data_IF_816273619671
#
_entry.id   IF_816273619671
#
_cell.length_a   1.000
_cell.length_b   1.000
_cell.length_c   1.000
_cell.angle_alpha   90.00
_cell.angle_beta   90.00
_cell.angle_gamma   90.00
#
_symmetry.space_group_name_H-M   'P 1'
#
loop_
_entity.id
_entity.type
_entity.pdbx_description
1 polymer ?
#
# COMPACT_ATOMS: atom_id res chain seq x y z
N UNK A 1 6.52 -16.98 59.36
CA UNK A 1 6.92 -16.95 58.41
C UNK A 1 6.99 -16.07 57.69
N UNK A 2 7.18 -15.22 56.75
CA UNK A 2 8.28 -14.08 56.17
C UNK A 2 6.93 -13.11 55.62
N UNK A 3 6.61 -11.91 56.12
CA UNK A 3 6.19 -10.49 55.50
C UNK A 3 7.32 -9.71 54.39
N UNK A 4 7.74 -10.10 53.78
CA UNK A 4 8.99 -9.28 52.67
C UNK A 4 9.25 -9.09 51.45
N UNK A 5 7.58 -8.78 50.69
CA UNK A 5 7.48 -8.08 49.30
C UNK A 5 6.77 -7.30 48.60
N UNK A 6 7.28 -6.32 49.43
CA UNK A 6 6.27 -4.86 48.59
C UNK A 6 7.06 -3.40 48.90
N UNK A 7 8.19 -3.80 48.21
CA UNK A 7 8.93 -3.00 47.80
C UNK A 7 9.59 -2.90 46.59
N UNK A 8 9.42 -3.59 45.58
CA UNK A 8 10.08 -3.66 44.69
C UNK A 8 9.31 -3.21 43.34
N UNK A 9 8.18 -2.71 43.70
CA UNK A 9 6.80 -2.11 42.45
C UNK A 9 6.94 -0.85 42.30
N UNK A 10 7.33 -0.16 43.16
CA UNK A 10 6.96 1.70 43.16
C UNK A 10 8.63 2.25 42.42
N UNK A 11 9.75 1.55 41.83
CA UNK A 11 10.91 2.30 41.51
C UNK A 11 10.79 1.84 39.94
N UNK A 12 9.98 1.10 39.12
CA UNK A 12 9.85 1.16 37.88
C UNK A 12 8.55 1.78 37.10
N UNK A 13 7.75 2.63 38.59
CA UNK A 13 6.86 3.52 37.91
C UNK A 13 7.32 4.50 37.79
N UNK A 14 8.01 4.73 38.61
CA UNK A 14 9.00 6.34 38.28
C UNK A 14 9.81 6.13 37.62
N UNK A 15 10.14 5.52 37.18
CA UNK A 15 11.29 5.42 35.56
C UNK A 15 10.45 5.44 34.34
N UNK A 16 9.33 4.91 33.80
CA UNK A 16 8.66 5.11 33.17
C UNK A 16 7.25 6.41 33.29
N UNK A 17 7.19 7.22 34.31
CA UNK A 17 6.64 8.48 34.12
C UNK A 17 7.40 9.34 33.66
N UNK A 18 8.95 9.43 34.11
CA UNK A 18 10.22 10.04 33.88
C UNK A 18 10.21 10.29 32.41
N UNK A 19 10.47 9.20 31.66
CA UNK A 19 10.30 8.59 30.01
C UNK A 19 9.62 9.27 29.44
N UNK A 20 8.14 9.35 30.07
CA UNK A 20 7.05 9.67 29.32
C UNK A 20 6.85 11.37 28.99
N UNK A 21 7.66 11.71 29.70
CA UNK A 21 7.22 13.54 29.18
C UNK A 21 5.95 13.68 29.76
N UNK A 22 5.15 13.15 30.24
CA UNK A 22 4.10 14.03 30.29
C UNK A 22 3.73 15.13 31.12
N UNK A 23 4.25 16.60 30.98
CA UNK A 23 4.07 17.56 31.24
C UNK A 23 2.92 18.02 31.50
N UNK A 24 2.29 18.08 32.73
CA UNK A 24 1.23 18.42 33.27
C UNK A 24 1.12 19.78 33.67
N UNK A 25 0.63 20.63 32.80
CA UNK A 25 -0.39 22.21 33.14
C UNK A 25 -1.52 22.11 33.07
N UNK A 26 -1.32 21.43 34.51
CA UNK A 26 -2.43 22.72 35.35
C UNK A 26 -3.29 23.41 35.22
N UNK A 27 -4.26 23.84 35.67
CA UNK A 27 -5.14 24.65 35.90
C UNK A 27 -6.07 26.04 34.83
N UNK A 28 -7.40 26.48 34.61
CA UNK A 28 -7.92 27.37 34.60
C UNK A 28 -9.50 27.14 33.83
N UNK A 29 -10.10 27.68 34.94
CA UNK A 29 -11.77 27.54 34.90
C UNK A 29 -12.37 28.34 34.41
N UNK A 30 -13.76 28.87 34.38
CA UNK A 30 -14.94 29.81 34.81
C UNK A 30 -15.31 30.14 33.47
N UNK A 31 -17.07 29.93 33.25
CA UNK A 31 -17.98 30.58 33.02
C UNK A 31 -18.25 31.50 31.93
N UNK A 32 -19.70 31.45 31.73
CA UNK A 32 -19.91 32.79 30.72
C UNK A 32 -20.90 32.52 29.12
N UNK A 33 -22.29 31.70 29.34
CA UNK A 33 -22.95 32.98 29.17
C UNK A 33 -23.28 33.84 27.35
N UNK A 34 -24.29 33.30 26.78
CA UNK A 34 -25.10 34.05 26.00
C UNK A 34 -24.39 34.03 24.83
N UNK A 35 -25.80 34.17 23.47
CA UNK A 35 -25.61 34.66 21.91
C UNK A 35 -25.47 34.11 20.91
N UNK A 36 -25.91 33.28 20.13
CA UNK A 36 -27.54 34.14 19.37
C UNK A 36 -26.79 34.96 17.98
N UNK A 37 -27.87 34.77 16.93
CA UNK A 37 -27.01 35.23 15.66
C UNK A 37 -25.93 34.87 14.98
N UNK A 38 -25.69 34.46 13.53
CA UNK A 38 -26.95 34.49 12.34
C UNK A 38 -26.52 34.00 11.28
N UNK A 39 -26.94 33.05 10.44
CA UNK A 39 -27.38 33.46 9.09
C UNK A 39 -26.42 33.46 7.98
N UNK A 40 -26.97 32.72 7.37
CA UNK A 40 -26.52 32.31 5.61
C UNK A 40 -24.97 32.56 4.83
N UNK A 41 -25.24 31.95 3.66
CA UNK A 41 -25.47 32.11 3.02
C UNK A 41 -24.44 30.86 1.87
N UNK A 42 -25.42 29.70 1.07
CA UNK A 42 -25.25 29.44 -0.17
C UNK A 42 -23.94 29.50 -1.11
N UNK A 43 -24.07 28.29 -1.71
CA UNK A 43 -23.74 28.10 -3.23
C UNK A 43 -22.93 26.51 -3.35
N UNK A 44 -23.43 25.90 -5.03
CA UNK A 44 -23.77 25.09 -5.43
C UNK A 44 -22.77 24.98 -6.51
N UNK A 45 -22.50 23.92 -7.07
CA UNK A 45 -22.16 23.49 -8.04
C UNK A 45 -21.26 23.55 -9.02
N UNK A 46 -20.31 22.57 -9.76
CA UNK A 46 -19.98 22.50 -11.21
C UNK A 46 -19.26 22.42 -11.95
N UNK A 47 -18.36 21.40 -12.51
CA UNK A 47 -17.84 21.36 -13.85
C UNK A 47 -16.90 21.90 -14.10
N UNK A 48 -16.06 21.51 -14.71
CA UNK A 48 -14.76 21.59 -15.81
C UNK A 48 -13.80 20.76 -15.95
N UNK A 49 -13.76 19.93 -17.45
CA UNK A 49 -13.29 20.45 -18.46
C UNK A 49 -11.76 19.96 -18.66
N UNK A 50 -10.88 19.34 -19.36
CA UNK A 50 -10.87 19.58 -20.74
C UNK A 50 -9.48 19.04 -21.70
N UNK A 51 -8.93 18.32 -22.62
CA UNK A 51 -8.08 18.65 -23.09
C UNK A 51 -6.95 17.53 -22.89
N UNK A 52 -6.14 17.00 -23.72
CA UNK A 52 -5.94 17.04 -25.02
C UNK A 52 -4.38 16.59 -25.84
N UNK A 53 -4.30 16.24 -26.67
CA UNK A 53 -3.36 15.14 -27.48
C UNK A 53 -2.21 16.27 -27.65
N UNK A 54 -0.91 15.90 -28.04
CA UNK A 54 -0.01 16.09 -29.30
C UNK A 54 1.53 16.26 -28.88
N UNK A 55 2.29 15.10 -29.25
CA UNK A 55 3.59 15.20 -30.01
C UNK A 55 4.42 16.43 -29.72
N UNK A 56 5.99 15.77 -29.36
CA UNK A 56 7.22 16.40 -30.32
C UNK A 56 8.48 15.52 -30.63
N UNK A 57 8.65 14.45 -31.54
CA UNK A 57 9.84 14.14 -32.31
C UNK A 57 11.48 14.75 -31.81
N UNK A 58 11.90 13.77 -31.22
CA UNK A 58 13.82 14.10 -31.44
C UNK A 58 14.23 12.51 -32.11
N UNK A 59 14.41 12.41 -33.21
CA UNK A 59 14.86 10.90 -34.11
C UNK A 59 16.49 11.34 -33.83
N UNK A 60 17.58 10.76 -33.25
CA UNK A 60 18.75 11.09 -33.47
C UNK A 60 19.78 10.13 -33.83
N UNK A 61 19.38 10.00 -35.43
CA UNK A 61 20.18 8.78 -36.20
C UNK A 61 20.93 9.44 -37.47
N UNK A 62 21.94 9.68 -37.36
CA UNK A 62 23.36 10.14 -38.69
C UNK A 62 23.76 8.65 -38.53
N UNK A 63 23.62 7.89 -39.53
CA UNK A 63 24.49 6.87 -39.63
C UNK A 63 25.03 7.51 -41.51
N UNK A 64 26.27 7.53 -41.18
CA UNK A 64 27.57 7.44 -43.02
C UNK A 64 27.81 6.08 -42.78
N UNK A 65 27.34 5.53 -43.91
CA UNK A 65 27.82 4.65 -44.73
C UNK A 65 29.16 4.97 -45.82
N UNK A 66 30.07 4.37 -45.20
CA UNK A 66 31.55 4.01 -45.90
C UNK A 66 31.70 3.03 -46.06
N UNK A 67 31.07 2.42 -47.34
CA UNK A 67 32.04 1.36 -48.86
C UNK A 67 32.27 -0.20 -47.96
N UNK A 68 31.89 -1.02 -48.76
CA UNK A 68 33.13 -1.64 -49.43
C UNK A 68 33.95 -3.28 -49.02
N UNK A 69 32.78 -4.36 -49.50
CA UNK A 69 33.68 -5.39 -48.81
C UNK A 69 33.12 -6.73 -48.93
N UNK A 70 33.10 -6.87 -50.18
CA UNK A 70 32.04 -8.75 -50.38
C UNK A 70 33.27 -10.23 -49.77
N UNK A 71 32.21 -10.68 -49.40
CA UNK A 71 33.01 -12.49 -49.73
C UNK A 71 31.60 -13.36 -49.05
N UNK A 72 31.05 -14.15 -49.73
CA UNK A 72 30.59 -15.38 -49.07
C UNK A 72 30.79 -16.15 -47.99
N UNK A 73 29.65 -17.07 -47.29
CA UNK A 73 29.89 -18.23 -47.32
C UNK A 73 28.45 -18.49 -46.12
N UNK A 74 27.79 -19.38 -47.16
CA UNK A 74 26.71 -20.30 -46.79
C UNK A 74 26.49 -20.62 -45.13
N UNK A 75 25.86 -20.70 -44.34
CA UNK A 75 25.40 -21.94 -43.31
C UNK A 75 24.51 -22.04 -42.62
N UNK A 76 23.47 -22.35 -42.18
CA UNK A 76 21.75 -21.93 -41.59
C UNK A 76 21.98 -21.95 -39.83
N UNK A 77 20.70 -21.48 -39.95
CA UNK A 77 20.31 -20.88 -38.21
C UNK A 77 19.08 -20.72 -38.13
N UNK A 78 18.19 -21.24 -37.58
CA UNK A 78 17.23 -21.32 -37.53
C UNK A 78 16.91 -20.23 -36.27
N UNK A 79 17.34 -18.80 -36.32
CA UNK A 79 17.06 -18.15 -34.99
C UNK A 79 15.60 -18.58 -34.42
N UNK A 80 15.12 -19.39 -33.39
CA UNK A 80 14.64 -19.62 -33.11
C UNK A 80 14.28 -18.87 -31.46
N UNK A 81 14.05 -17.65 -31.71
CA UNK A 81 13.74 -16.59 -30.59
C UNK A 81 13.17 -17.46 -29.59
N UNK A 82 14.04 -17.85 -28.55
CA UNK A 82 13.06 -18.37 -26.85
C UNK A 82 13.44 -17.39 -26.53
N UNK A 83 11.53 -16.98 -26.98
CA UNK A 83 11.42 -15.66 -25.55
C UNK A 83 11.97 -16.23 -23.94
N UNK A 84 12.81 -15.58 -23.63
CA UNK A 84 13.05 -15.86 -22.36
C UNK A 84 12.48 -14.90 -21.17
N UNK A 85 11.07 -15.48 -21.11
CA UNK A 85 10.72 -14.80 -19.95
C UNK A 85 11.55 -14.39 -18.42
N UNK A 86 11.53 -13.59 -18.30
CA UNK A 86 12.54 -13.27 -17.55
C UNK A 86 12.13 -14.48 -16.28
N UNK A 87 12.29 -14.93 -16.08
CA UNK A 87 12.76 -15.67 -14.10
C UNK A 87 12.89 -14.24 -12.96
N UNK A 88 12.11 -14.37 -12.67
CA UNK A 88 12.32 -13.19 -11.14
C UNK A 88 13.36 -13.66 -10.24
N UNK A 89 14.55 -12.75 -10.56
CA UNK A 89 15.29 -13.08 -9.57
C UNK A 89 15.04 -12.54 -8.27
N UNK A 90 15.18 -13.27 -7.29
CA UNK A 90 14.55 -13.53 -5.92
C UNK A 90 15.18 -12.03 -4.88
N UNK A 91 15.89 -10.97 -5.62
CA UNK A 91 16.15 -9.52 -5.08
C UNK A 91 14.90 -8.71 -5.62
N UNK A 92 14.40 -9.08 -6.51
CA UNK A 92 13.30 -7.97 -8.10
C UNK A 92 11.84 -8.45 -6.69
N UNK A 93 11.16 -9.16 -5.89
CA UNK A 93 10.32 -9.88 -5.37
C UNK A 93 9.80 -8.13 -4.70
N UNK A 94 8.34 -7.69 -4.42
CA UNK A 94 8.11 -6.94 -3.47
C UNK A 94 8.18 -7.51 -2.29
N UNK A 95 7.87 -6.23 -1.39
CA UNK A 95 7.51 -6.46 0.23
C UNK A 95 6.07 -5.83 0.30
N UNK A 96 5.81 -6.88 1.04
CA UNK A 96 3.68 -6.28 1.30
C UNK A 96 3.53 -6.92 2.30
N UNK A 97 2.46 -5.76 3.30
CA UNK A 97 2.13 -6.35 4.52
C UNK A 97 1.01 -5.61 4.74
N UNK A 98 0.17 -6.03 5.33
CA UNK A 98 -1.51 -5.96 6.01
C UNK A 98 -1.43 -4.58 7.09
N UNK A 99 -1.86 -3.48 7.02
CA UNK A 99 -1.79 -2.25 8.02
C UNK A 99 -3.24 -2.52 8.43
N UNK A 100 -4.23 -2.48 7.57
CA UNK A 100 -5.47 -3.05 8.35
C UNK A 100 -6.49 -3.99 7.56
N UNK A 101 -6.83 -5.39 8.41
CA UNK A 101 -7.42 -6.16 7.94
C UNK A 101 -8.85 -5.86 7.34
N UNK A 102 -9.79 -5.98 6.84
CA UNK A 102 -11.19 -5.95 6.85
C UNK A 102 -11.59 -6.31 8.27
N UNK A 103 -12.64 -5.58 8.14
CA UNK A 103 -13.19 -5.91 9.86
C UNK A 103 -14.74 -6.28 9.83
N UNK A 104 -15.28 -6.85 10.61
CA UNK A 104 -16.83 -7.33 10.94
C UNK A 104 -16.98 -5.97 11.62
N UNK A 105 -18.26 -5.63 11.33
CA UNK A 105 -19.27 -4.60 12.12
C UNK A 105 -18.71 -4.82 13.76
N UNK A 106 -18.90 -3.66 14.78
CA UNK A 106 -18.79 -3.78 16.15
C UNK A 106 -19.00 -3.03 16.89
N UNK A 107 -20.31 -3.22 17.10
CA UNK A 107 -21.36 -2.03 18.15
C UNK A 107 -21.61 -0.88 17.05
N UNK A 108 -21.34 0.07 17.33
CA UNK A 108 -21.81 1.57 16.60
C UNK A 108 -21.17 1.58 15.08
N UNK A 109 -19.77 0.75 14.93
CA UNK A 109 -18.72 1.15 14.13
C UNK A 109 -19.74 0.26 13.03
N UNK A 110 -19.62 0.75 11.71
CA UNK A 110 -19.83 0.22 10.63
C UNK A 110 -18.66 -0.92 10.23
N UNK A 111 -19.30 -2.16 9.61
CA UNK A 111 -18.04 -3.31 8.78
C UNK A 111 -16.84 -2.57 7.87
N UNK A 112 -15.99 -3.03 7.43
CA UNK A 112 -14.75 -2.44 6.93
C UNK A 112 -14.58 -3.45 5.71
N UNK A 113 -14.57 -3.30 4.63
CA UNK A 113 -15.17 -4.66 3.89
C UNK A 113 -13.92 -4.42 2.70
N UNK A 114 -12.82 -3.55 3.24
CA UNK A 114 -11.23 -3.84 2.69
C UNK A 114 -9.99 -3.50 3.18
N UNK A 115 -8.92 -4.43 2.84
CA UNK A 115 -7.70 -3.98 3.76
C UNK A 115 -6.97 -2.91 2.99
N UNK A 116 -6.18 -2.53 3.85
CA UNK A 116 -4.92 -1.30 3.45
C UNK A 116 -4.01 -2.33 3.29
N UNK A 117 -3.31 -2.33 2.51
CA UNK A 117 -1.86 -3.31 2.41
C UNK A 117 -1.03 -1.84 2.40
N UNK A 118 0.50 -2.27 2.49
CA UNK A 118 1.65 -1.37 2.26
C UNK A 118 2.64 -2.19 1.26
N UNK A 119 2.47 -1.84 0.07
CA UNK A 119 3.59 -2.49 -0.85
C UNK A 119 4.81 -1.48 -0.81
N UNK A 120 6.21 -2.46 -0.97
CA UNK A 120 7.61 -1.89 -0.82
C UNK A 120 8.13 -2.49 -2.21
N UNK A 121 8.57 -1.36 -3.46
CA UNK A 121 8.74 -2.02 -4.64
C UNK A 121 10.44 -2.14 -4.72
N UNK A 122 10.72 -3.67 -5.03
CA UNK A 122 12.42 -3.76 -5.42
C UNK A 122 12.99 -3.89 -6.64
N UNK A 123 12.39 -4.20 -7.55
CA UNK A 123 12.43 -4.40 -8.76
C UNK A 123 13.05 -2.83 -9.45
N UNK A 124 14.04 -3.23 -10.23
CA UNK A 124 14.61 -1.94 -10.89
C UNK A 124 13.36 -1.57 -11.76
N UNK A 125 13.53 -0.37 -11.93
CA UNK A 125 12.73 0.67 -12.90
C UNK A 125 11.09 0.88 -12.17
N UNK A 126 10.51 1.49 -13.17
CA UNK A 126 9.39 1.48 -12.61
C UNK A 126 7.93 0.22 -13.02
N UNK A 127 7.27 -0.69 -12.74
CA UNK A 127 6.37 -1.51 -12.65
C UNK A 127 5.04 -1.58 -12.01
N UNK A 128 4.43 -2.32 -12.69
CA UNK A 128 2.94 -2.52 -11.90
C UNK A 128 2.97 -4.01 -11.42
N UNK A 129 2.55 -3.99 -10.12
CA UNK A 129 2.34 -5.18 -9.07
C UNK A 129 0.77 -5.45 -8.61
N UNK A 130 0.71 -6.91 -8.85
CA UNK A 130 -0.46 -7.28 -8.36
C UNK A 130 -0.39 -7.31 -6.88
N UNK A 131 -1.76 -7.48 -6.19
CA UNK A 131 -1.67 -7.52 -4.53
C UNK A 131 -2.79 -7.89 -4.57
N UNK A 132 -2.83 -9.28 -3.81
CA UNK A 132 -3.38 -10.31 -3.66
C UNK A 132 -4.10 -10.20 -1.99
N UNK A 133 -4.81 -10.19 -1.32
CA UNK A 133 -5.55 -10.46 -0.39
C UNK A 133 -6.15 -11.25 -0.15
N UNK A 134 -6.23 -12.68 1.16
CA UNK A 134 -7.03 -13.39 1.49
C UNK A 134 -7.02 -12.81 2.91
N UNK A 135 -8.82 -13.19 2.89
CA UNK A 135 -9.41 -13.12 4.09
C UNK A 135 -9.61 -14.05 4.54
N UNK A 136 -9.59 -14.29 5.78
CA UNK A 136 -9.17 -15.86 6.70
C UNK A 136 -10.15 -15.69 7.30
N UNK A 137 -10.70 -16.66 8.10
CA UNK A 137 -11.70 -17.03 9.31
C UNK A 137 -10.31 -17.27 10.45
N UNK A 138 -11.55 -17.31 11.25
CA UNK A 138 -10.82 -18.00 13.13
C UNK A 138 -9.95 -19.28 12.70
N UNK A 139 -10.59 -20.47 11.92
CA UNK A 139 -9.84 -21.39 11.56
C UNK A 139 -8.70 -21.63 10.43
N UNK A 140 -8.23 -20.01 10.23
CA UNK A 140 -7.71 -20.04 8.87
C UNK A 140 -7.78 -20.29 7.75
N UNK A 141 -8.81 -20.49 7.23
CA UNK A 141 -9.33 -21.00 5.89
C UNK A 141 -9.76 -19.23 4.91
N UNK A 142 -9.61 -19.69 3.86
CA UNK A 142 -9.77 -18.60 3.09
C UNK A 142 -11.09 -18.37 2.73
N UNK A 143 -11.98 -17.60 3.17
CA UNK A 143 -13.34 -17.09 3.09
C UNK A 143 -14.01 -16.46 1.64
N UNK A 144 -12.19 -15.17 1.66
CA UNK A 144 -12.98 -14.30 0.15
C UNK A 144 -11.17 -14.08 -0.29
N UNK A 145 -11.26 -13.63 -1.25
CA UNK A 145 -10.29 -12.62 -1.58
C UNK A 145 -10.63 -11.53 -2.25
N UNK A 146 -9.52 -10.82 -2.39
CA UNK A 146 -9.63 -9.27 -2.95
C UNK A 146 -8.33 -9.01 -3.77
N UNK A 147 -7.89 -8.51 -4.58
CA UNK A 147 -6.69 -8.10 -5.65
C UNK A 147 -7.06 -6.43 -6.23
N UNK A 148 -5.98 -6.03 -6.42
CA UNK A 148 -5.45 -4.48 -6.63
C UNK A 148 -4.23 -4.67 -6.74
N UNK A 149 -3.89 -3.42 -8.26
CA UNK A 149 -3.20 -3.52 -9.32
C UNK A 149 -2.17 -2.28 -8.33
N UNK A 150 -0.76 -1.85 -8.57
CA UNK A 150 -0.22 -0.43 -8.12
C UNK A 150 1.14 0.06 -9.22
N UNK A 151 1.18 0.54 -9.53
CA UNK A 151 2.58 1.04 -10.39
C UNK A 151 3.33 1.89 -9.05
N UNK A 152 4.78 1.33 -9.09
CA UNK A 152 5.55 1.49 -7.81
C UNK A 152 6.98 1.72 -9.01
N UNK A 153 7.85 2.96 -8.29
CA UNK A 153 9.10 2.62 -8.75
C UNK A 153 10.55 1.81 -7.48
N UNK A 154 11.10 1.73 -7.85
CA UNK A 154 12.56 0.67 -7.19
C UNK A 154 12.27 1.80 -5.83
N UNK A 155 12.59 1.16 -4.18
CA UNK A 155 12.60 1.86 -3.18
C UNK A 155 11.08 2.89 -3.09
N UNK A 156 10.37 2.98 -3.93
CA UNK A 156 9.11 3.59 -3.68
C UNK A 156 8.09 2.95 -2.88
N UNK A 157 7.47 3.27 -1.92
CA UNK A 157 6.64 2.56 -1.10
C UNK A 157 4.78 2.93 -1.03
N UNK A 158 3.91 2.09 -1.67
CA UNK A 158 2.69 2.52 -1.95
C UNK A 158 1.43 1.76 -0.38
N UNK A 159 0.38 2.64 -0.60
CA UNK A 159 -0.53 2.22 0.39
C UNK A 159 -1.62 1.52 -0.58
N UNK A 160 -1.89 1.16 -0.38
CA UNK A 160 -3.03 0.22 -1.54
C UNK A 160 -4.20 -0.36 -0.70
N UNK A 161 -5.52 0.48 -1.21
CA UNK A 161 -6.89 -0.51 -0.46
C UNK A 161 -7.03 -1.59 -1.84
N UNK A 162 -7.39 -2.83 -1.02
CA UNK A 162 -7.65 -3.83 -1.56
C UNK A 162 -8.95 -4.49 -1.12
N UNK A 163 -10.47 -4.17 -1.78
CA UNK A 163 -11.80 -4.67 -1.41
C UNK A 163 -12.02 -6.18 -1.24
N UNK A 164 -12.74 -6.52 -0.96
CA UNK A 164 -13.39 -7.93 -0.47
C UNK A 164 -13.90 -7.91 -2.15
N UNK A 165 -14.35 -9.21 -2.74
CA UNK A 165 -14.81 -9.88 -3.60
C UNK A 165 -16.23 -9.63 -2.92
N UNK A 166 -16.32 -10.58 -2.16
CA UNK A 166 -17.81 -10.73 -1.44
C UNK A 166 -17.56 -9.76 -0.16
N UNK A 167 -18.02 -8.84 -0.12
CA UNK A 167 -18.25 -8.00 0.71
C UNK A 167 -19.33 -8.10 2.20
N UNK A 168 -20.19 -9.15 1.76
CA UNK A 168 -20.96 -9.93 2.79
C UNK A 168 -20.15 -10.83 3.64
N UNK A 169 -19.28 -11.50 3.04
CA UNK A 169 -18.87 -12.00 4.03
C UNK A 169 -17.82 -11.71 5.30
N UNK A 170 -17.91 -10.51 5.04
CA UNK A 170 -17.08 -9.97 6.21
C UNK A 170 -17.32 -9.95 7.57
N UNK A 171 -18.25 -10.37 7.98
CA UNK A 171 -18.19 -11.17 9.19
C UNK A 171 -17.51 -11.92 9.76
N UNK A 172 -17.47 -13.05 8.56
CA UNK A 172 -16.64 -14.45 9.24
C UNK A 172 -14.76 -13.58 9.27
N UNK A 173 -14.46 -12.53 8.50
CA UNK A 173 -13.11 -12.25 8.59
C UNK A 173 -12.58 -12.30 10.10
N UNK A 174 -11.52 -12.48 10.44
CA UNK A 174 -10.58 -12.94 11.42
C UNK A 174 -9.20 -12.52 11.24
N UNK A 175 -8.69 -12.72 10.21
CA UNK A 175 -7.26 -12.49 9.61
C UNK A 175 -7.36 -12.24 7.95
N UNK A 176 -6.38 -11.81 7.87
CA UNK A 176 -5.25 -11.19 7.01
C UNK A 176 -4.26 -11.90 5.85
N UNK A 177 -4.09 -12.30 5.04
CA UNK A 177 -3.04 -12.59 4.77
C UNK A 177 -2.47 -11.91 3.49
N UNK A 178 -1.55 -11.27 2.94
CA UNK A 178 -1.16 -10.48 1.61
C UNK A 178 -0.11 -11.23 0.43
N UNK A 179 -0.29 -11.60 -0.41
CA UNK A 179 0.95 -11.51 -1.38
C UNK A 179 0.66 -10.45 -2.69
N UNK A 180 2.34 -10.30 -3.05
CA UNK A 180 2.45 -8.93 -3.83
C UNK A 180 2.99 -9.83 -5.24
N UNK A 181 3.49 -9.57 -6.47
CA UNK A 181 3.68 -9.66 -7.47
C UNK A 181 4.11 -8.85 -8.29
N UNK A 182 5.15 -8.97 -9.26
CA UNK A 182 5.16 -8.32 -10.41
C UNK A 182 4.70 -8.70 -11.78
N UNK A 183 3.80 -7.95 -12.37
CA UNK A 183 2.47 -7.94 -13.72
C UNK A 183 3.75 -7.86 -14.40
N UNK A 184 3.77 -8.33 -15.74
CA UNK A 184 4.54 -8.59 -17.22
C UNK A 184 3.70 -8.18 -17.96
#
# INVERSE_FOLDING_TARGET
MRRQHVKLTVVLVAVVLALTGFSSSSHGGKSGKSGKSGKSSSRSSSSGGGGGCSNSKKSNGTYRDTDSGTRYRTSGGTSGSTRTTPTPTATAAPNAYVLRCAQPAKGASGAVTASTVRLSANASGTHTYEVDVAFLDAAGTTIDTGEATVRAARGETKTVSVRMDRPDEVSRVESCTVTAELSY
#
